data_IF_660616113233
#
_entry.id   IF_660616113233
#
_cell.length_a   1.000
_cell.length_b   1.000
_cell.length_c   1.000
_cell.angle_alpha   90.00
_cell.angle_beta   90.00
_cell.angle_gamma   90.00
#
_symmetry.space_group_name_H-M   'P 1'
#
loop_
_entity.id
_entity.type
_entity.pdbx_description
1 polymer ?
#
# COMPACT_ATOMS: atom_id res chain seq x y z
N UNK A 1 -32.94 -0.01 13.60
CA UNK A 1 -31.74 -0.05 14.31
C UNK A 1 -30.34 0.15 13.28
N UNK A 2 -29.80 0.94 13.59
CA UNK A 2 -28.94 1.87 12.60
C UNK A 2 -27.89 1.26 12.36
N UNK A 3 -27.95 1.43 11.16
CA UNK A 3 -26.28 0.48 10.64
C UNK A 3 -25.11 0.71 11.46
N UNK A 4 -24.38 -0.46 11.67
CA UNK A 4 -22.72 -0.43 12.53
C UNK A 4 -22.39 -0.15 11.32
N UNK A 5 -21.83 1.05 11.32
CA UNK A 5 -20.29 1.19 10.55
C UNK A 5 -18.82 0.54 10.42
N UNK A 6 -19.29 -0.46 9.28
CA UNK A 6 -18.83 -1.89 9.49
C UNK A 6 -17.38 -1.05 9.13
N UNK A 7 -16.55 -1.26 10.29
CA UNK A 7 -14.75 -0.62 10.63
C UNK A 7 -13.70 -0.84 9.53
N UNK A 8 -14.79 -1.80 8.37
CA UNK A 8 -13.63 -2.31 7.19
C UNK A 8 -14.32 -1.21 6.27
N UNK A 9 -14.90 -0.67 6.07
CA UNK A 9 -15.75 0.72 5.00
C UNK A 9 -15.24 1.73 5.44
N UNK A 10 -14.81 1.79 6.66
CA UNK A 10 -14.06 3.37 7.12
C UNK A 10 -12.64 3.18 6.27
N UNK A 11 -12.31 2.26 7.08
CA UNK A 11 -11.08 2.07 6.40
C UNK A 11 -10.24 1.90 4.92
N UNK A 12 -11.41 1.23 4.24
CA UNK A 12 -11.37 1.10 2.51
C UNK A 12 -11.29 3.27 2.20
N UNK A 13 -11.96 3.73 3.02
CA UNK A 13 -11.99 4.83 2.35
C UNK A 13 -10.81 5.47 2.52
N UNK A 14 -10.28 5.54 4.21
CA UNK A 14 -8.61 5.86 4.23
C UNK A 14 -7.52 5.57 3.40
N UNK A 15 -8.06 3.91 2.88
CA UNK A 15 -7.00 3.27 1.77
C UNK A 15 -6.99 3.94 0.84
N UNK A 16 -8.62 4.38 0.18
CA UNK A 16 -8.97 5.18 -1.38
C UNK A 16 -8.03 6.24 -1.81
N UNK A 17 -7.76 7.32 -0.18
CA UNK A 17 -7.52 8.29 -0.19
C UNK A 17 -6.29 8.20 -0.01
N UNK A 18 -5.20 7.96 0.69
CA UNK A 18 -4.14 7.12 0.29
C UNK A 18 -3.75 6.81 -0.40
N UNK A 19 -4.03 5.88 -1.20
CA UNK A 19 -3.83 5.39 -2.20
C UNK A 19 -3.61 6.45 -3.75
N UNK A 20 -4.70 7.31 -3.87
CA UNK A 20 -4.76 8.44 -4.82
C UNK A 20 -3.56 9.45 -4.29
N UNK A 21 -3.38 9.62 -3.12
CA UNK A 21 -1.88 10.30 -3.00
C UNK A 21 -1.08 9.55 -3.22
N UNK A 22 -0.83 8.60 -3.52
CA UNK A 22 0.48 7.85 -4.00
C UNK A 22 0.59 7.69 -5.41
N UNK A 23 -0.18 7.01 -5.98
CA UNK A 23 -0.41 7.41 -7.38
C UNK A 23 -0.07 8.76 -7.90
N UNK A 24 -0.74 9.85 -6.84
CA UNK A 24 -0.15 11.38 -8.06
C UNK A 24 0.79 11.48 -7.78
N UNK A 25 1.64 11.42 -6.60
CA UNK A 25 3.23 11.22 -6.09
C UNK A 25 4.03 10.73 -7.67
N UNK A 26 3.31 9.71 -8.02
CA UNK A 26 3.86 8.80 -8.70
C UNK A 26 3.82 9.26 -9.98
N UNK A 27 2.56 9.95 -10.46
CA UNK A 27 3.04 10.17 -11.67
C UNK A 27 3.65 11.92 -11.66
N UNK A 28 3.47 11.93 -10.94
CA UNK A 28 4.79 13.54 -10.69
C UNK A 28 6.31 13.34 -11.13
N UNK A 29 6.54 12.32 -10.29
CA UNK A 29 7.91 11.55 -10.49
C UNK A 29 8.21 11.19 -12.35
N UNK A 30 6.84 10.78 -12.97
CA UNK A 30 7.12 10.54 -14.20
C UNK A 30 7.38 11.50 -15.58
N UNK A 31 6.65 13.16 -14.26
CA UNK A 31 7.03 13.91 -15.55
C UNK A 31 8.04 15.06 -15.64
N UNK A 32 8.52 14.44 -14.32
CA UNK A 32 10.32 15.44 -13.90
C UNK A 32 10.67 15.00 -12.85
N UNK A 33 11.92 15.22 -12.55
CA UNK A 33 13.10 14.64 -11.61
C UNK A 33 11.92 15.39 -10.04
N UNK A 34 11.91 14.85 -8.80
CA UNK A 34 11.73 15.58 -7.78
C UNK A 34 12.37 15.90 -6.88
N UNK A 35 12.53 16.63 -6.21
CA UNK A 35 13.08 17.55 -5.47
C UNK A 35 13.51 16.02 -3.85
N UNK A 36 14.17 16.39 -3.47
CA UNK A 36 14.75 15.60 -2.10
C UNK A 36 13.30 15.21 -1.05
N UNK A 37 12.69 16.40 -0.91
CA UNK A 37 11.50 16.65 -0.05
C UNK A 37 10.05 15.80 -0.59
N UNK A 38 10.20 15.93 -2.13
CA UNK A 38 9.12 15.63 -2.74
C UNK A 38 9.19 13.62 -2.78
N UNK A 39 10.95 13.43 -3.01
CA UNK A 39 11.19 11.98 -2.95
C UNK A 39 10.71 11.30 -1.14
N UNK A 40 10.87 11.59 -0.35
CA UNK A 40 10.63 11.69 0.94
C UNK A 40 9.02 11.82 1.00
N UNK A 41 8.26 12.76 0.66
CA UNK A 41 7.06 12.53 0.79
C UNK A 41 6.14 11.04 -0.20
N UNK A 42 6.61 10.89 -1.25
CA UNK A 42 6.41 9.54 -1.91
C UNK A 42 6.73 8.22 -0.96
N UNK A 43 7.68 8.08 -0.46
CA UNK A 43 8.17 7.44 0.72
C UNK A 43 7.24 7.28 1.71
N UNK A 44 7.12 8.16 2.33
CA UNK A 44 6.01 8.38 3.52
C UNK A 44 4.91 7.96 2.49
N UNK A 45 4.12 8.65 2.05
CA UNK A 45 3.05 8.67 1.12
C UNK A 45 2.82 6.33 0.81
N UNK A 46 3.80 6.07 0.53
CA UNK A 46 3.96 4.38 0.18
C UNK A 46 4.10 3.37 1.38
N UNK A 47 4.15 4.05 2.86
CA UNK A 47 4.80 3.44 3.84
C UNK A 47 3.09 3.75 4.60
N UNK A 48 2.25 4.76 4.56
CA UNK A 48 1.30 4.91 5.09
C UNK A 48 -0.14 3.80 4.28
N UNK A 49 0.03 4.30 2.61
CA UNK A 49 -0.40 3.38 2.04
C UNK A 49 -0.87 1.63 1.89
N UNK A 50 0.52 1.35 2.37
CA UNK A 50 0.82 -0.13 2.65
C UNK A 50 0.27 -0.62 4.12
N UNK A 51 0.39 0.34 5.23
CA UNK A 51 -0.04 -0.19 6.36
C UNK A 51 -2.10 0.14 6.22
N UNK A 52 -2.15 1.25 5.69
CA UNK A 52 -3.46 1.40 5.71
C UNK A 52 -4.16 0.04 4.91
N UNK A 53 -3.34 -0.42 3.99
CA UNK A 53 -3.76 -1.45 3.12
C UNK A 53 -4.37 -3.14 3.62
N UNK A 54 -3.06 -3.18 4.44
CA UNK A 54 -3.43 -4.64 5.47
C UNK A 54 -3.98 -4.59 6.06
N UNK A 55 -4.63 -3.11 7.42
CA UNK A 55 -5.17 -3.07 7.86
C UNK A 55 -6.45 -3.10 7.49
N UNK A 56 -6.96 -2.62 6.49
CA UNK A 56 -8.12 -3.11 5.58
C UNK A 56 -8.38 -4.63 6.05
N UNK A 57 -7.73 -4.89 4.72
CA UNK A 57 -7.81 -6.40 4.81
C UNK A 57 -7.38 -7.34 5.68
N UNK A 58 -7.23 -6.92 7.25
CA UNK A 58 -7.63 -7.92 8.27
C UNK A 58 -8.71 -7.50 8.89
N UNK A 59 -9.33 -6.34 8.70
CA UNK A 59 -10.39 -5.96 9.45
C UNK A 59 -11.94 -6.22 8.58
N UNK A 60 -11.45 -6.71 6.93
CA UNK A 60 -12.19 -7.21 6.21
C UNK A 60 -12.12 -8.64 6.22
N UNK A 61 -11.32 -9.46 6.56
CA UNK A 61 -11.80 -10.68 6.46
C UNK A 61 -12.00 -11.10 7.98
N UNK A 62 -11.63 -10.12 9.20
CA UNK A 62 -12.02 -10.38 10.43
C UNK A 62 -13.72 -10.30 10.46
N UNK A 63 -14.32 -8.99 9.44
CA UNK A 63 -15.58 -8.96 9.10
C UNK A 63 -16.08 -10.92 8.69
N UNK A 64 -15.63 -11.02 7.97
CA UNK A 64 -15.71 -12.56 7.50
C UNK A 64 -15.68 -13.80 7.75
N UNK A 65 -15.43 -13.80 9.11
CA UNK A 65 -15.63 -14.80 10.31
C UNK A 65 -13.26 -14.64 10.28
N UNK A 66 -12.98 -14.90 9.47
CA UNK A 66 -11.37 -15.27 9.34
C UNK A 66 -10.41 -13.97 10.56
N UNK A 67 -9.83 -14.63 11.40
CA UNK A 67 -9.05 -13.96 12.48
C UNK A 67 -7.62 -13.96 12.62
N UNK A 68 -7.58 -14.69 11.58
CA UNK A 68 -6.01 -15.46 11.53
C UNK A 68 -4.81 -14.34 11.07
N UNK A 69 -5.51 -13.27 10.38
CA UNK A 69 -4.54 -12.33 10.16
C UNK A 69 -3.62 -11.76 10.54
N UNK A 70 -2.33 -11.46 10.66
CA UNK A 70 -1.32 -11.40 12.13
C UNK A 70 -0.43 -10.67 11.42
N UNK A 71 -0.57 -10.09 9.85
CA UNK A 71 0.65 -8.86 9.35
C UNK A 71 0.48 -8.86 7.93
N UNK A 72 1.20 -8.09 7.29
CA UNK A 72 0.41 -7.61 5.71
C UNK A 72 0.94 -8.98 4.68
N UNK A 73 2.10 -9.86 5.10
CA UNK A 73 1.99 -10.95 4.08
C UNK A 73 0.75 -12.24 4.25
N UNK A 74 0.05 -12.33 5.56
CA UNK A 74 -0.78 -13.09 5.49
C UNK A 74 -2.21 -12.31 5.06
N UNK A 75 -2.33 -11.10 5.12
CA UNK A 75 -3.23 -10.36 4.67
C UNK A 75 -3.08 -10.89 2.96
N UNK A 76 -2.06 -9.89 2.44
CA UNK A 76 -2.13 -10.59 1.01
C UNK A 76 -1.95 -11.64 0.46
N UNK A 77 -1.59 -12.68 1.44
CA UNK A 77 -2.05 -14.15 0.71
C UNK A 77 -3.13 -14.18 0.64
N UNK A 78 -4.30 -14.02 2.10
CA UNK A 78 -5.55 -14.38 1.61
C UNK A 78 -6.30 -13.48 0.70
N UNK A 79 -6.22 -12.26 0.78
CA UNK A 79 -6.74 -11.35 -0.62
C UNK A 79 -6.32 -12.42 -1.56
N UNK A 80 -5.17 -12.59 -2.02
CA UNK A 80 -4.88 -13.50 -3.43
C UNK A 80 -5.72 -14.71 -3.34
N UNK A 81 -5.80 -15.55 -2.24
CA UNK A 81 -6.99 -16.67 -2.22
C UNK A 81 -8.52 -16.57 -2.71
N UNK A 82 -8.66 -15.08 -2.00
CA UNK A 82 -10.00 -14.69 -1.48
C UNK A 82 -10.56 -14.15 -3.05
N UNK A 83 -9.27 -13.68 -4.18
CA UNK A 83 -9.72 -13.15 -5.75
C UNK A 83 -10.27 -11.81 -5.53
N UNK A 84 -9.63 -11.25 -4.67
CA UNK A 84 -9.56 -9.65 -4.34
C UNK A 84 -8.17 -8.87 -4.84
N UNK A 85 -7.14 -9.71 -5.10
CA UNK A 85 -5.58 -9.46 -5.63
C UNK A 85 -5.83 -10.34 -6.43
N UNK A 86 -5.82 -9.65 -8.04
CA UNK A 86 -5.56 -10.68 -9.25
C UNK A 86 -4.30 -10.74 -9.85
N UNK A 87 -2.98 -10.02 -9.12
CA UNK A 87 -1.66 -10.17 -9.18
C UNK A 87 -0.93 -10.04 -8.02
N UNK A 88 -0.86 -11.03 -7.25
CA UNK A 88 0.04 -11.04 -5.76
C UNK A 88 1.27 -10.47 -6.00
N UNK A 89 2.41 -10.53 -6.81
CA UNK A 89 3.64 -10.82 -6.73
C UNK A 89 3.79 -9.08 -6.47
N UNK A 90 2.97 -7.74 -6.95
CA UNK A 90 3.33 -6.16 -6.86
C UNK A 90 3.14 -6.15 -5.55
N UNK A 91 2.10 -6.61 -4.59
CA UNK A 91 2.17 -6.91 -3.18
C UNK A 91 3.09 -7.52 -2.49
N UNK A 92 3.36 -8.50 -3.04
CA UNK A 92 4.66 -9.25 -2.33
C UNK A 92 5.94 -8.28 -2.30
N UNK A 93 5.99 -7.70 -3.34
CA UNK A 93 7.58 -6.46 -3.72
C UNK A 93 7.07 -5.21 -2.76
N UNK A 94 6.01 -5.17 -2.91
CA UNK A 94 5.69 -3.66 -1.41
C UNK A 94 6.23 -3.99 -0.56
N UNK A 95 5.80 -5.36 0.04
CA UNK A 95 5.65 -5.79 1.47
C UNK A 95 7.39 -5.66 1.27
N UNK A 96 8.25 -6.35 0.64
CA UNK A 96 9.79 -6.46 0.76
C UNK A 96 10.50 -4.63 0.57
N UNK A 97 9.67 -4.08 -0.47
CA UNK A 97 10.31 -2.54 -0.43
C UNK A 97 9.91 -2.05 0.77
N UNK A 98 8.77 -2.01 1.74
CA UNK A 98 8.35 -1.37 2.89
C UNK A 98 9.40 -2.13 4.18
N UNK A 99 10.20 -3.00 3.86
CA UNK A 99 11.13 -3.60 5.15
C UNK A 99 12.29 -2.54 4.64
N UNK A 100 12.28 -2.40 3.64
CA UNK A 100 13.60 -1.86 3.23
C UNK A 100 13.59 0.04 3.43
N UNK A 101 12.42 0.40 3.40
CA UNK A 101 12.48 1.57 3.95
C UNK A 101 12.20 2.06 5.19
N UNK A 102 12.62 1.43 6.36
CA UNK A 102 12.91 1.27 7.57
C UNK A 102 14.56 1.61 7.83
N UNK A 103 14.91 1.20 6.50
CA UNK A 103 16.63 1.86 6.94
C UNK A 103 16.75 3.23 5.92
N UNK A 104 16.10 3.73 5.60
CA UNK A 104 15.88 5.28 4.42
C UNK A 104 16.78 6.04 4.91
N UNK A 105 17.79 6.19 5.58
CA UNK A 105 18.40 7.59 4.98
C UNK A 105 19.67 7.72 3.87
N UNK A 106 19.47 6.93 3.12
CA UNK A 106 19.64 6.35 2.08
C UNK A 106 18.83 7.15 0.60
N UNK A 107 19.75 8.65 -0.15
CA UNK A 107 18.72 9.15 -1.26
C UNK A 107 18.74 7.79 -2.44
N UNK A 108 19.37 6.69 -2.38
CA UNK A 108 19.39 5.40 -3.46
C UNK A 108 17.74 4.89 -3.34
N UNK A 109 17.56 4.82 -1.95
CA UNK A 109 15.93 4.03 -1.57
C UNK A 109 14.79 4.85 -2.16
N UNK A 110 15.34 5.78 -2.21
CA UNK A 110 14.06 6.72 -2.47
C UNK A 110 13.91 6.75 -4.00
N UNK A 111 14.92 6.68 -4.73
CA UNK A 111 14.88 6.34 -6.37
C UNK A 111 14.19 4.91 -6.47
N UNK A 112 14.56 3.64 -5.98
CA UNK A 112 14.10 2.25 -6.21
C UNK A 112 12.59 2.52 -5.76
N UNK A 113 12.24 2.88 -4.43
CA UNK A 113 10.90 2.95 -4.13
C UNK A 113 9.95 4.02 -5.68
N UNK A 114 10.19 4.80 -5.67
CA UNK A 114 9.60 5.78 -6.85
C UNK A 114 9.45 5.13 -8.15
N UNK A 115 11.13 4.30 -8.40
CA UNK A 115 11.08 3.24 -9.68
C UNK A 115 10.24 2.12 -9.60
N UNK A 116 10.33 1.48 -8.69
CA UNK A 116 9.36 0.06 -8.03
C UNK A 116 7.69 0.49 -8.15
N UNK A 117 7.63 1.78 -7.86
CA UNK A 117 6.27 2.22 -7.44
C UNK A 117 5.03 2.70 -8.77
N UNK A 118 6.07 3.05 -10.05
CA UNK A 118 5.78 3.72 -11.86
C UNK A 118 5.99 2.35 -12.11
N UNK A 119 6.33 1.10 -11.57
CA UNK A 119 6.12 -0.32 -12.44
C UNK A 119 4.86 -0.54 -12.05
N UNK A 120 4.56 -0.87 -10.74
CA UNK A 120 3.33 -1.41 -10.28
C UNK A 120 2.33 -0.65 -10.71
N UNK A 121 2.38 0.62 -11.53
CA UNK A 121 1.02 1.49 -11.79
C UNK A 121 0.55 1.45 -13.39
N UNK A 122 1.88 0.69 -13.43
CA UNK A 122 1.95 0.66 -15.61
C UNK A 122 1.33 -1.20 -15.84
N UNK A 123 1.14 -2.15 -14.46
CA UNK A 123 0.78 -3.42 -14.65
C UNK A 123 -0.75 -3.16 -13.76
N UNK A 124 -1.45 -2.80 -12.67
CA UNK A 124 -2.30 -2.50 -12.21
C UNK A 124 -3.77 -1.74 -13.27
#
# INVERSE_FOLDING_TARGET
>A
MMDQDVRWHQKLNSFSQALSQLNSAVELAQQRELSRLEKQGVIQAFEFTHELAWNLLRDYFKFQGNTSIMGSRDATREAFKAGLISDGEPWMEMIHSRNQTSHTYNQSTADDIVDKMSEIQKKS
#
